data_IF_302504488387
#
_entry.id   IF_302504488387
#
_cell.length_a   1.000
_cell.length_b   1.000
_cell.length_c   1.000
_cell.angle_alpha   90.00
_cell.angle_beta   90.00
_cell.angle_gamma   90.00
#
_symmetry.space_group_name_H-M   'P 1'
#
loop_
_entity.id
_entity.type
_entity.pdbx_description
1 polymer ?
#
# COMPACT_ATOMS: atom_id res chain seq x y z
N UNK A 1 8.46 -2.14 -4.67
CA UNK A 1 6.38 -1.46 -4.68
C UNK A 1 6.75 -0.14 -6.03
N UNK A 2 6.17 -0.32 -6.73
CA UNK A 2 5.68 0.88 -7.82
C UNK A 2 4.53 1.50 -7.33
N UNK A 3 4.56 2.66 -7.47
CA UNK A 3 3.25 3.78 -6.86
C UNK A 3 2.68 4.47 -8.95
N UNK A 4 1.44 4.18 -9.09
CA UNK A 4 0.83 5.14 -10.56
C UNK A 4 0.33 6.04 -10.20
N UNK A 5 -0.30 6.80 -11.00
CA UNK A 5 -1.60 7.38 -10.93
C UNK A 5 -2.72 6.76 -10.80
N UNK A 6 -2.97 5.84 -11.39
CA UNK A 6 -4.20 4.84 -10.90
C UNK A 6 -3.78 3.49 -10.15
N UNK A 7 -3.16 2.72 -9.94
CA UNK A 7 -2.36 1.93 -8.76
C UNK A 7 -1.54 1.90 -8.08
N UNK A 8 -0.93 1.14 -7.51
CA UNK A 8 0.38 0.54 -6.63
C UNK A 8 0.25 -0.66 -7.43
N UNK A 9 1.48 -1.42 -7.68
CA UNK A 9 1.85 -2.40 -7.82
C UNK A 9 2.85 -3.18 -6.83
N UNK A 10 2.80 -4.02 -6.54
CA UNK A 10 3.70 -5.01 -5.69
C UNK A 10 4.53 -6.18 -6.62
N UNK A 11 5.33 -6.30 -6.37
CA UNK A 11 6.47 -7.57 -7.37
C UNK A 11 7.54 -7.94 -6.24
N UNK A 12 6.58 -9.40 -5.99
CA UNK A 12 7.61 -10.57 -5.02
C UNK A 12 8.55 -11.19 -5.75
N UNK A 13 9.70 -11.51 -6.25
CA UNK A 13 10.18 -12.42 -6.35
C UNK A 13 10.93 -13.22 -5.20
N UNK A 14 11.02 -14.76 -5.79
CA UNK A 14 11.31 -15.55 -4.34
C UNK A 14 12.24 -16.35 -5.34
N UNK A 15 14.35 -15.89 -5.31
CA UNK A 15 14.39 -17.05 -5.87
C UNK A 15 14.73 -16.06 -7.95
N UNK A 16 15.16 -17.61 -9.03
CA UNK A 16 15.66 -16.96 -9.93
C UNK A 16 14.57 -17.09 -10.99
N UNK A 17 13.42 -17.69 -10.78
CA UNK A 17 12.30 -18.17 -11.84
C UNK A 17 10.88 -18.20 -11.28
N UNK A 18 10.82 -17.74 -9.56
CA UNK A 18 9.35 -17.19 -8.91
C UNK A 18 8.90 -15.90 -9.03
N UNK A 19 8.35 -15.15 -9.99
CA UNK A 19 8.12 -13.84 -9.39
C UNK A 19 6.21 -13.68 -9.16
N UNK A 20 6.13 -13.38 -8.35
CA UNK A 20 4.60 -12.70 -8.04
C UNK A 20 4.41 -11.49 -8.22
N UNK A 21 3.35 -11.01 -9.09
CA UNK A 21 2.93 -9.52 -9.17
C UNK A 21 1.27 -9.17 -9.15
N UNK A 22 1.51 -8.60 -7.95
CA UNK A 22 0.17 -8.35 -7.49
C UNK A 22 -0.27 -6.61 -7.76
N UNK A 23 -1.28 -6.54 -8.56
CA UNK A 23 -1.93 -4.93 -8.65
C UNK A 23 -3.03 -4.25 -7.48
N UNK A 24 -3.09 -3.00 -7.54
CA UNK A 24 -4.43 -2.85 -6.78
C UNK A 24 -4.55 -1.38 -7.13
N UNK A 25 -5.86 -0.89 -7.69
CA UNK A 25 -6.31 0.30 -7.68
C UNK A 25 -6.51 1.21 -6.49
N UNK A 26 -6.09 2.71 -6.79
CA UNK A 26 -6.01 3.34 -5.71
C UNK A 26 -7.53 3.67 -5.37
N UNK A 27 -7.95 3.59 -6.43
CA UNK A 27 -10.22 3.85 -5.68
C UNK A 27 -10.24 2.72 -5.21
N UNK A 28 -9.56 1.61 -4.66
CA UNK A 28 -9.70 0.39 -3.93
C UNK A 28 -9.08 0.42 -2.67
N UNK A 29 -8.41 1.24 -2.41
CA UNK A 29 -7.86 1.51 -1.05
C UNK A 29 -8.61 1.79 -0.36
N UNK A 30 -8.90 1.75 0.93
CA UNK A 30 -9.48 1.81 1.97
C UNK A 30 -8.78 2.25 3.27
N UNK A 31 -7.44 2.01 3.44
CA UNK A 31 -6.29 2.09 4.56
C UNK A 31 -5.12 2.12 4.46
N UNK A 32 -4.48 2.80 4.60
CA UNK A 32 -2.81 2.80 4.10
C UNK A 32 -2.08 3.01 5.86
N UNK A 33 -1.35 1.78 6.25
CA UNK A 33 -0.76 2.13 7.74
C UNK A 33 0.71 1.29 7.37
N UNK A 34 1.46 1.96 8.59
CA UNK A 34 3.25 1.17 8.16
C UNK A 34 3.21 0.73 9.91
N UNK A 35 4.50 0.16 9.83
CA UNK A 35 4.35 -0.67 11.04
C UNK A 35 6.54 -0.26 10.91
N UNK A 36 6.88 0.22 12.28
CA UNK A 36 8.22 0.08 12.38
C UNK A 36 8.63 -0.85 13.97
N UNK A 37 8.99 -1.91 14.48
CA UNK A 37 9.44 -2.37 15.20
C UNK A 37 10.81 -3.26 15.39
N UNK A 38 11.02 -2.78 16.73
CA UNK A 38 12.39 -3.09 17.37
C UNK A 38 13.24 -2.11 16.85
N UNK A 39 14.73 -1.88 18.03
CA UNK A 39 15.88 -1.33 17.89
C UNK A 39 16.39 -0.51 16.22
N UNK A 40 16.93 -1.83 15.95
CA UNK A 40 17.40 -2.18 14.90
C UNK A 40 16.54 -1.02 13.55
N UNK A 41 15.37 -2.05 13.45
CA UNK A 41 14.52 -1.18 12.64
C UNK A 41 14.17 0.08 12.41
N UNK A 42 13.94 1.12 14.22
CA UNK A 42 14.07 1.97 14.12
C UNK A 42 15.36 2.78 13.82
N UNK A 43 16.70 2.74 14.07
CA UNK A 43 17.87 3.48 13.65
C UNK A 43 17.87 3.38 12.29
N UNK A 44 17.37 2.40 11.62
CA UNK A 44 17.66 1.88 9.76
C UNK A 44 16.44 2.44 9.46
N UNK A 45 15.59 2.73 9.85
CA UNK A 45 14.06 3.36 9.47
C UNK A 45 13.52 2.07 8.44
N UNK A 46 13.53 1.13 8.68
CA UNK A 46 13.13 -0.18 8.33
C UNK A 46 11.64 -0.60 8.62
N UNK A 47 10.59 -1.20 7.55
CA UNK A 47 9.67 -1.70 8.13
C UNK A 47 8.35 -2.29 7.73
N UNK A 48 7.36 -2.50 7.85
CA UNK A 48 6.15 -2.77 6.80
C UNK A 48 5.03 -1.61 6.43
N UNK A 49 4.81 -2.05 5.50
CA UNK A 49 4.24 -0.72 4.87
C UNK A 49 2.66 -1.74 4.49
N UNK A 50 1.42 -1.88 4.93
CA UNK A 50 -0.33 -2.44 4.69
C UNK A 50 -0.65 -1.67 4.41
N UNK A 51 -1.16 -1.85 3.38
CA UNK A 51 -2.28 -1.28 2.16
C UNK A 51 -3.40 -2.16 1.93
N UNK A 52 -4.75 -1.97 2.55
CA UNK A 52 -6.14 -2.69 2.69
C UNK A 52 -6.87 -1.98 1.85
N UNK A 53 -7.61 -3.10 1.08
CA UNK A 53 -8.78 -2.86 -0.08
C UNK A 53 -10.42 -2.71 1.00
N UNK A 54 -11.19 -1.80 0.60
CA UNK A 54 -12.66 -1.70 1.23
C UNK A 54 -13.50 -2.90 0.96
N UNK A 55 -12.90 -4.08 0.23
CA UNK A 55 -13.59 -5.33 0.55
C UNK A 55 -12.92 -6.17 1.89
N UNK A 56 -11.61 -5.84 2.52
CA UNK A 56 -11.39 -6.38 3.47
C UNK A 56 -10.20 -7.72 2.42
N UNK A 57 -10.82 -8.13 2.10
CA UNK A 57 -9.75 -9.44 1.54
C UNK A 57 -8.71 -9.38 0.70
N UNK A 58 -8.52 -7.90 0.18
CA UNK A 58 -6.98 -8.04 -0.48
C UNK A 58 -6.03 -6.70 0.70
N UNK A 59 -5.03 -7.60 0.54
CA UNK A 59 -4.03 -6.94 1.62
C UNK A 59 -2.58 -7.03 0.69
N UNK A 60 -1.89 -5.88 0.51
CA UNK A 60 -0.78 -5.69 0.44
C UNK A 60 0.67 -5.68 0.85
N UNK A 61 1.50 -6.22 1.94
CA UNK A 61 2.31 -5.98 2.47
C UNK A 61 3.58 -6.01 1.82
N UNK A 62 4.47 -4.71 2.22
CA UNK A 62 5.30 -4.78 1.37
C UNK A 62 6.52 -4.49 2.89
N UNK A 63 6.97 -5.86 3.18
CA UNK A 63 7.95 -5.88 4.23
C UNK A 63 9.49 -5.65 4.09
N UNK A 64 10.23 -5.09 5.46
CA UNK A 64 11.54 -4.99 5.25
C UNK A 64 11.89 -3.26 4.06
N UNK A 65 10.44 -2.74 4.07
CA UNK A 65 10.41 -1.71 3.08
C UNK A 65 11.38 -0.36 3.96
N UNK A 66 12.17 0.09 3.48
CA UNK A 66 12.94 1.53 4.01
C UNK A 66 12.04 2.80 3.75
N UNK A 67 12.09 3.32 5.11
CA UNK A 67 11.16 4.43 5.43
C UNK A 67 9.42 4.67 4.82
N UNK A 68 9.04 3.39 5.75
CA UNK A 68 7.73 3.26 5.04
C UNK A 68 6.92 4.61 5.23
N UNK A 69 7.15 5.28 6.51
CA UNK A 69 6.32 6.30 6.68
C UNK A 69 6.29 7.35 5.68
N UNK A 70 7.52 7.29 4.86
CA UNK A 70 7.38 8.54 3.20
C UNK A 70 6.47 7.90 2.27
N UNK A 71 6.62 6.71 2.44
CA UNK A 71 5.81 5.80 1.64
C UNK A 71 4.46 5.62 2.03
N UNK A 72 4.23 5.72 3.26
CA UNK A 72 2.33 6.33 3.25
C UNK A 72 2.14 7.71 3.02
N UNK A 73 3.38 8.18 3.20
CA UNK A 73 2.78 10.05 2.58
C UNK A 73 2.77 10.39 1.17
N UNK A 74 3.48 10.07 0.74
CA UNK A 74 3.26 9.90 -0.85
C UNK A 74 1.59 8.94 -0.92
N UNK A 75 1.79 7.78 -0.53
CA UNK A 75 0.59 7.74 -1.12
C UNK A 75 -1.34 8.01 -1.13
N UNK A 76 -1.08 8.74 0.37
CA UNK A 76 -2.23 9.56 0.50
C UNK A 76 -2.12 10.49 0.19
N UNK A 77 -1.13 11.63 -0.25
CA UNK A 77 -1.39 12.28 -1.10
C UNK A 77 -1.59 12.09 -2.66
N UNK A 78 -1.50 10.99 -2.88
CA UNK A 78 -1.81 10.08 -4.13
C UNK A 78 -3.84 10.18 -4.10
N UNK A 79 -4.07 9.46 -2.51
CA UNK A 79 -5.19 9.13 -2.60
C UNK A 79 -6.07 10.74 -2.61
N UNK A 80 -5.59 11.45 -1.74
CA UNK A 80 -6.36 12.85 -1.70
C UNK A 80 -7.03 13.72 -2.96
N UNK A 81 -6.19 13.01 -4.13
CA UNK A 81 -6.34 13.90 -5.26
C UNK A 81 -7.34 12.83 -6.07
N UNK A 82 -8.06 11.67 -5.68
CA UNK A 82 -8.72 10.97 -6.04
C UNK A 82 -10.22 11.75 -5.78
N UNK A 83 -11.11 12.19 -6.63
CA UNK A 83 -12.29 12.07 -6.44
C UNK A 83 -12.90 10.90 -5.17
N UNK A 84 -13.18 11.65 -4.29
CA UNK A 84 -13.56 10.88 -3.34
C UNK A 84 -15.33 9.65 -4.14
N UNK A 85 -15.08 8.63 -4.37
CA UNK A 85 -16.10 7.83 -4.95
C UNK A 85 -17.11 7.57 -3.63
N UNK A 86 -17.34 8.71 -3.38
CA UNK A 86 -18.72 8.47 -2.39
C UNK A 86 -20.12 8.28 -2.80
N UNK A 87 -20.16 7.52 -4.14
CA UNK A 87 -21.30 6.91 -5.23
C UNK A 87 -22.07 5.91 -4.54
N UNK A 88 -22.28 5.39 -3.12
CA UNK A 88 -22.58 4.06 -3.00
C UNK A 88 -23.87 4.36 -1.45
N UNK A 89 -24.35 4.98 -1.38
CA UNK A 89 -25.67 5.12 -0.08
C UNK A 89 -26.58 6.21 -0.65
N UNK A 90 -27.36 6.47 -1.93
CA UNK A 90 -27.92 6.74 -2.21
C UNK A 90 -29.20 6.33 -3.36
N UNK A 91 -29.59 5.12 -2.63
CA UNK A 91 -30.84 4.19 -2.91
C UNK A 91 -31.58 3.86 -1.88
N UNK A 92 -33.20 4.43 -1.62
CA UNK A 92 -34.06 3.72 -1.01
C UNK A 92 -34.08 4.91 0.54
#
# INVERSE_FOLDING_TARGET
MIITTKRVVKIRQVGFFDRTVSEMLLSRINDVSHRIRGFWSTIFHYGTLHIVAGNGETVLDFEYMQNPGKALKILNGLLQRLPSDDGGAGLL
#
